data_IF_985779072755
#
_entry.id   IF_985779072755
#
_cell.length_a   1.000
_cell.length_b   1.000
_cell.length_c   1.000
_cell.angle_alpha   90.00
_cell.angle_beta   90.00
_cell.angle_gamma   90.00
#
_symmetry.space_group_name_H-M   'P 1'
#
loop_
_entity.id
_entity.type
_entity.pdbx_description
1 polymer ?
#
# COMPACT_ATOMS: atom_id res chain seq x y z
N UNK A 1 -10.26 7.34 2.71
CA UNK A 1 -9.79 5.70 2.99
C UNK A 1 -9.73 5.59 1.66
N UNK A 2 -8.17 4.85 1.19
CA UNK A 2 -7.46 4.42 -0.05
C UNK A 2 -7.63 3.19 -0.21
N UNK A 3 -7.85 2.67 -1.78
CA UNK A 3 -7.92 1.36 -1.78
C UNK A 3 -7.12 1.22 -2.89
N UNK A 4 -6.23 -0.25 -3.13
CA UNK A 4 -5.08 -0.75 -4.02
C UNK A 4 -6.01 -2.27 -4.38
N UNK A 5 -6.04 -2.43 -5.66
CA UNK A 5 -6.26 -3.98 -5.86
C UNK A 5 -5.20 -4.73 -6.55
N UNK A 6 -5.14 -6.07 -6.62
CA UNK A 6 -3.88 -6.40 -7.78
C UNK A 6 -4.01 -8.16 -7.69
N UNK A 7 -4.14 -8.36 -8.82
CA UNK A 7 -4.67 -9.89 -9.46
C UNK A 7 -3.58 -10.50 -9.17
N UNK A 8 -3.32 -11.50 -8.75
CA UNK A 8 -2.09 -12.84 -8.18
C UNK A 8 -1.88 -13.65 -9.41
N UNK A 9 -3.12 -14.03 -9.93
CA UNK A 9 -3.62 -15.09 -10.97
C UNK A 9 -4.60 -16.21 -10.37
N UNK A 10 -4.91 -16.90 -11.21
CA UNK A 10 -5.73 -18.16 -10.71
C UNK A 10 -7.31 -17.55 -9.38
N UNK A 11 -7.57 -16.65 -9.49
CA UNK A 11 -8.52 -16.17 -8.99
C UNK A 11 -8.24 -15.24 -7.49
N UNK A 12 -6.84 -15.29 -7.71
CA UNK A 12 -6.56 -14.32 -6.13
C UNK A 12 -6.24 -12.94 -6.26
N UNK A 13 -7.03 -12.89 -5.36
CA UNK A 13 -6.62 -11.09 -5.54
C UNK A 13 -6.00 -10.31 -4.01
N UNK A 14 -5.08 -9.72 -4.10
CA UNK A 14 -4.61 -8.82 -3.25
C UNK A 14 -5.13 -7.35 -3.08
N UNK A 15 -5.78 -7.19 -1.54
CA UNK A 15 -6.20 -5.75 -1.45
C UNK A 15 -5.63 -5.32 -0.67
N UNK A 16 -4.95 -3.99 -0.93
CA UNK A 16 -4.36 -3.18 0.20
C UNK A 16 -5.30 -1.63 0.43
N UNK A 17 -5.97 -1.28 1.81
CA UNK A 17 -6.78 -0.49 1.77
C UNK A 17 -5.76 0.41 3.00
N UNK A 18 -5.84 2.02 3.53
CA UNK A 18 -5.52 3.00 4.40
C UNK A 18 -7.31 3.36 4.58
N UNK A 19 -6.84 3.47 6.11
CA UNK A 19 -7.97 3.90 7.04
C UNK A 19 -7.90 5.45 6.95
N UNK A 20 -9.23 5.86 7.78
CA UNK A 20 -8.96 7.31 8.55
C UNK A 20 -8.63 6.81 10.34
N UNK A 21 -9.33 5.43 10.60
CA UNK A 21 -8.42 4.97 12.08
C UNK A 21 -6.83 4.79 11.91
N UNK A 22 -6.25 5.23 10.92
CA UNK A 22 -4.72 5.04 10.51
C UNK A 22 -4.16 3.58 10.67
N UNK A 23 -5.09 2.99 10.35
CA UNK A 23 -5.05 1.45 9.98
C UNK A 23 -4.60 1.34 8.51
N UNK A 24 -3.09 0.63 8.25
CA UNK A 24 -2.66 -0.17 6.77
C UNK A 24 -3.43 -1.29 6.49
N UNK A 25 -4.00 -2.11 5.67
CA UNK A 25 -4.55 -3.48 5.93
C UNK A 25 -3.78 -4.45 4.83
N UNK A 26 -3.92 -5.21 3.99
CA UNK A 26 -3.25 -5.82 3.49
C UNK A 26 -4.11 -7.05 3.33
N UNK A 27 -4.95 -7.22 2.51
CA UNK A 27 -5.43 -8.69 2.28
C UNK A 27 -5.54 -9.61 1.33
N UNK A 28 -5.80 -10.82 1.32
CA UNK A 28 -5.41 -11.88 0.35
C UNK A 28 -6.87 -12.24 -0.48
N UNK A 29 -7.39 -12.42 -0.67
CA UNK A 29 -8.29 -13.08 -1.18
C UNK A 29 -8.83 -14.36 -2.08
N UNK A 30 -9.30 -15.63 -2.02
CA UNK A 30 -9.94 -16.36 -3.34
C UNK A 30 -11.44 -15.92 -3.98
N UNK A 31 -11.12 -15.85 -5.16
CA UNK A 31 -12.62 -16.13 -5.61
C UNK A 31 -13.01 -17.72 -6.56
N UNK A 32 -14.30 -17.14 -5.92
CA UNK A 32 -14.62 -18.77 -6.50
C UNK A 32 -15.86 -18.51 -6.97
N UNK A 33 -15.93 -19.39 -7.95
CA UNK A 33 -17.45 -19.55 -9.15
C UNK A 33 -18.16 -20.31 -8.31
N UNK A 34 -20.02 -20.00 -8.62
CA UNK A 34 -20.06 -18.69 -9.42
C UNK A 34 -20.29 -17.47 -8.76
N UNK A 35 -19.89 -17.16 -7.52
CA UNK A 35 -19.91 -15.81 -7.12
C UNK A 35 -19.40 -16.18 -5.55
N UNK A 36 -18.51 -16.68 -5.05
CA UNK A 36 -18.04 -16.94 -3.01
C UNK A 36 -16.97 -15.87 -3.39
N UNK A 37 -16.56 -15.72 -2.21
CA UNK A 37 -14.72 -14.82 -1.85
C UNK A 37 -14.65 -15.34 -0.62
N UNK A 38 -13.66 -15.94 -0.53
CA UNK A 38 -13.01 -16.78 0.63
C UNK A 38 -11.59 -15.17 1.58
N UNK A 39 -11.61 -14.94 2.10
CA UNK A 39 -10.32 -14.50 2.83
C UNK A 39 -8.92 -15.80 3.22
N UNK A 40 -8.22 -15.74 2.04
CA UNK A 40 -7.11 -16.62 2.56
C UNK A 40 -6.32 -15.70 3.62
N UNK A 41 -6.08 -15.26 3.49
CA UNK A 41 -5.40 -14.37 4.69
C UNK A 41 -5.33 -13.10 5.02
N UNK A 42 -4.43 -12.40 6.03
CA UNK A 42 -4.58 -10.95 6.64
C UNK A 42 -3.41 -9.99 7.47
N UNK A 43 -2.96 -9.32 7.17
CA UNK A 43 -2.06 -8.28 7.72
C UNK A 43 -2.68 -6.99 8.13
N UNK A 44 -2.31 -6.39 9.38
CA UNK A 44 -2.20 -5.41 9.61
C UNK A 44 -1.31 -4.48 10.30
N UNK A 45 -1.76 -2.94 10.00
CA UNK A 45 -0.36 -2.08 11.20
C UNK A 45 -0.97 -0.89 11.61
N UNK A 46 -1.54 -0.49 12.65
CA UNK A 46 -1.75 0.78 13.39
C UNK A 46 -0.87 1.93 13.81
N UNK A 47 0.47 1.40 13.58
CA UNK A 47 1.32 2.08 14.08
C UNK A 47 2.43 2.83 13.02
N UNK A 48 2.02 2.59 11.45
CA UNK A 48 3.07 3.28 10.72
C UNK A 48 2.43 5.02 10.65
N UNK A 49 1.26 5.20 10.88
CA UNK A 49 0.69 6.80 10.46
C UNK A 49 0.24 6.92 11.97
N UNK A 50 0.16 8.50 12.47
CA UNK A 50 -0.58 9.09 13.14
C UNK A 50 -1.79 9.31 12.99
N UNK A 51 -2.45 9.40 11.53
CA UNK A 51 -3.75 9.98 11.11
C UNK A 51 -3.88 9.29 10.12
N UNK A 52 -5.05 9.43 9.47
CA UNK A 52 -5.94 9.18 8.26
C UNK A 52 -4.39 8.51 7.17
N UNK A 53 -5.21 7.36 6.20
CA UNK A 53 -3.91 7.02 5.13
C UNK A 53 -4.80 7.05 4.26
N UNK A 54 -4.27 8.20 3.56
CA UNK A 54 -4.61 9.31 1.87
C UNK A 54 -4.61 8.50 0.81
N UNK A 55 -3.24 7.82 0.87
CA UNK A 55 -3.20 6.94 -0.60
C UNK A 55 -2.34 5.78 0.24
N UNK A 56 -2.58 4.76 -0.73
CA UNK A 56 -2.31 2.99 -0.75
C UNK A 56 -1.93 2.74 -2.32
N UNK A 57 -0.51 2.79 -2.80
CA UNK A 57 -0.15 1.55 -4.06
C UNK A 57 0.57 0.48 -3.43
N UNK A 58 0.31 -0.60 -4.58
CA UNK A 58 0.77 -2.17 -4.58
C UNK A 58 2.16 -1.82 -6.10
N UNK A 59 3.07 -2.35 -6.27
CA UNK A 59 3.92 -2.66 -7.15
C UNK A 59 4.69 -3.49 -7.52
N UNK A 60 4.71 -4.94 -7.87
CA UNK A 60 5.83 -5.82 -8.08
C UNK A 60 5.26 -6.26 -5.84
N UNK A 61 6.30 -6.91 -5.33
CA UNK A 61 6.56 -6.90 -3.55
C UNK A 61 6.73 -5.47 -2.71
N UNK A 62 6.51 -4.45 -3.15
CA UNK A 62 6.66 -3.22 -2.62
C UNK A 62 4.99 -2.87 -2.22
N UNK A 63 4.61 -2.26 -1.04
CA UNK A 63 3.56 -1.64 -0.83
C UNK A 63 3.89 -0.41 -0.20
N UNK A 64 2.96 0.83 -0.85
CA UNK A 64 3.31 2.17 -0.14
C UNK A 64 2.05 2.61 0.55
N UNK A 65 2.32 3.34 1.46
CA UNK A 65 1.07 4.00 1.49
C UNK A 65 1.79 5.66 2.21
N UNK A 66 1.16 6.65 2.22
CA UNK A 66 1.00 8.00 2.47
C UNK A 66 -0.33 8.55 3.30
N UNK A 67 0.37 9.39 4.17
CA UNK A 67 -1.01 9.66 5.48
C UNK A 67 -0.93 11.52 5.55
N UNK A 68 -2.24 11.79 5.75
CA UNK A 68 -2.12 13.38 6.75
C UNK A 68 -1.39 14.08 7.52
N UNK A 69 -0.41 13.26 8.04
CA UNK A 69 0.70 13.08 9.32
C UNK A 69 1.77 13.69 8.55
N UNK A 70 1.78 13.71 7.03
CA UNK A 70 3.25 13.82 6.13
C UNK A 70 4.28 12.63 5.88
N UNK A 71 3.96 11.58 6.31
CA UNK A 71 4.41 10.35 6.54
C UNK A 71 4.29 9.78 5.29
N UNK A 72 5.47 8.95 4.35
CA UNK A 72 5.27 7.93 3.02
C UNK A 72 5.40 6.73 3.96
N UNK A 73 4.92 5.20 3.84
CA UNK A 73 5.86 4.46 4.55
C UNK A 73 6.06 3.43 3.12
N UNK A 74 7.53 2.74 3.55
CA UNK A 74 7.49 1.91 2.47
C UNK A 74 7.44 0.34 2.88
N UNK A 75 6.82 -0.29 2.45
CA UNK A 75 6.83 -1.84 2.99
C UNK A 75 7.50 -2.78 1.97
N UNK A 76 7.96 -4.28 2.52
CA UNK A 76 8.09 -5.22 1.21
C UNK A 76 6.83 -5.94 1.70
N UNK A 77 5.93 -6.10 0.67
CA UNK A 77 5.46 -7.88 0.91
C UNK A 77 5.68 -9.36 0.56
N UNK A 78 5.31 -10.58 0.97
CA UNK A 78 5.17 -11.38 0.14
C UNK A 78 3.76 -12.19 0.60
N UNK A 79 3.17 -12.95 -0.54
CA UNK A 79 2.55 -13.69 -0.20
C UNK A 79 2.84 -15.47 -0.25
N UNK A 80 2.75 -16.21 0.19
CA UNK A 80 2.81 -17.57 0.79
C UNK A 80 1.49 -18.18 0.73
N UNK A 81 1.07 -19.75 0.30
CA UNK A 81 -0.13 -20.27 0.45
C UNK A 81 -1.04 -19.69 1.44
N UNK A 82 -0.68 -20.07 2.63
CA UNK A 82 -1.21 -19.24 3.83
C UNK A 82 -0.80 -18.49 4.98
N UNK A 83 0.06 -17.35 4.55
CA UNK A 83 1.14 -16.64 4.83
C UNK A 83 1.35 -15.48 4.11
N UNK A 84 1.18 -14.16 4.55
CA UNK A 84 1.03 -13.03 4.26
C UNK A 84 2.25 -12.12 5.31
N UNK A 85 3.44 -12.07 4.68
CA UNK A 85 4.21 -11.23 5.77
C UNK A 85 4.63 -10.03 5.31
N UNK A 86 4.50 -8.67 5.53
CA UNK A 86 4.80 -7.37 5.41
C UNK A 86 5.75 -6.77 6.69
N UNK A 87 6.78 -6.33 5.87
CA UNK A 87 8.02 -5.44 6.42
C UNK A 87 8.07 -4.35 6.35
N UNK A 88 8.01 -3.02 7.24
CA UNK A 88 8.39 -2.08 7.07
C UNK A 88 10.32 -1.73 6.48
N UNK A 89 10.15 -1.37 5.39
CA UNK A 89 11.71 -1.05 4.91
C UNK A 89 12.09 0.42 5.21
N UNK A 90 11.11 1.57 5.11
CA UNK A 90 11.39 3.22 5.59
C UNK A 90 10.28 3.79 5.32
N UNK A 91 10.50 4.87 5.96
CA UNK A 91 9.68 5.65 6.16
C UNK A 91 10.10 7.42 5.83
N UNK A 92 9.40 7.82 4.97
CA UNK A 92 10.00 9.31 5.28
C UNK A 92 8.85 10.55 5.57
N UNK A 93 9.63 11.75 5.61
CA UNK A 93 8.69 12.82 6.05
C UNK A 93 8.61 13.56 4.67
N UNK A 94 7.40 13.76 4.17
CA UNK A 94 7.59 14.79 2.99
C UNK A 94 7.13 16.40 3.11
N UNK A 95 7.63 17.27 2.45
CA UNK A 95 7.14 18.47 2.75
C UNK A 95 5.41 18.73 2.38
N UNK A 96 5.17 17.87 1.68
CA UNK A 96 3.65 17.97 0.97
C UNK A 96 2.56 18.29 2.40
N UNK A 97 2.08 19.69 2.38
CA UNK A 97 1.10 19.38 3.26
C UNK A 97 -0.55 18.79 2.66
N UNK A 98 -1.54 18.32 3.59
CA UNK A 98 -2.69 17.63 3.46
C UNK A 98 -2.99 16.65 2.37
N UNK A 99 -1.33 15.64 2.52
CA UNK A 99 -1.30 14.83 1.56
C UNK A 99 -3.16 14.24 1.20
N UNK A 100 -3.06 14.10 -0.33
CA UNK A 100 -4.33 13.26 -0.68
C UNK A 100 -4.07 11.71 -1.48
N UNK A 101 -2.85 12.09 -1.97
CA UNK A 101 -2.51 10.56 -2.08
C UNK A 101 -1.19 10.37 -2.80
N UNK A 102 -0.73 9.40 -3.08
CA UNK A 102 0.60 8.76 -3.63
C UNK A 102 0.53 8.13 -4.91
N UNK A 103 1.37 8.11 -6.05
CA UNK A 103 1.49 7.43 -7.15
C UNK A 103 2.95 7.19 -7.75
N UNK A 104 3.16 5.86 -8.53
CA UNK A 104 3.81 5.23 -8.41
C UNK A 104 4.19 5.98 -10.07
N UNK A 105 5.26 6.31 -10.46
CA UNK A 105 5.33 7.35 -11.84
C UNK A 105 6.42 6.41 -12.60
N UNK A 106 7.14 5.96 -12.02
CA UNK A 106 8.35 4.77 -13.00
C UNK A 106 8.92 3.71 -12.49
N UNK A 107 8.62 2.32 -12.19
CA UNK A 107 9.37 1.46 -12.37
C UNK A 107 10.79 1.49 -12.88
N UNK A 108 11.74 1.88 -11.95
CA UNK A 108 13.03 1.83 -12.11
C UNK A 108 13.78 0.55 -12.86
N UNK A 109 15.18 0.35 -12.92
CA UNK A 109 15.66 -0.67 -13.40
C UNK A 109 16.02 -1.38 -11.95
N UNK A 110 15.08 -2.92 -11.70
CA UNK A 110 15.55 -3.47 -10.87
C UNK A 110 15.81 -2.92 -9.24
N UNK A 111 14.60 -2.94 -8.63
CA UNK A 111 14.55 -2.48 -7.27
C UNK A 111 14.42 -0.76 -6.32
N UNK A 112 14.90 -0.14 -7.62
CA UNK A 112 14.41 1.51 -7.66
C UNK A 112 13.25 1.67 -8.18
N UNK A 113 12.35 2.61 -7.58
CA UNK A 113 11.20 3.18 -8.16
C UNK A 113 11.38 4.72 -7.85
N UNK A 114 10.59 5.71 -8.96
CA UNK A 114 10.02 6.98 -8.31
C UNK A 114 8.59 6.76 -8.08
N UNK A 115 8.31 8.01 -7.03
CA UNK A 115 6.87 7.96 -6.69
C UNK A 115 6.65 9.31 -6.41
N UNK A 116 5.57 9.98 -6.81
CA UNK A 116 4.98 11.28 -6.50
C UNK A 116 3.96 11.53 -5.34
N UNK A 117 3.48 11.69 -4.76
CA UNK A 117 3.27 12.29 -3.03
C UNK A 117 2.48 13.81 -3.73
N UNK A 118 1.17 13.41 -3.49
CA UNK A 118 0.33 14.39 -3.84
C UNK A 118 -0.80 15.42 -3.21
N UNK A 119 -0.88 16.13 -2.64
CA UNK A 119 -1.79 17.58 -2.31
C UNK A 119 -2.09 18.63 -2.07
N UNK A 120 -1.18 19.76 -0.76
CA UNK A 120 -1.62 21.50 -1.42
C UNK A 120 0.07 21.36 -1.85
N UNK A 121 0.23 21.00 -3.03
CA UNK A 121 1.22 20.69 -3.87
C UNK A 121 2.03 19.31 -3.97
N UNK A 122 3.01 19.40 -4.97
CA UNK A 122 3.53 17.77 -4.99
C UNK A 122 5.03 17.39 -4.74
N UNK A 123 5.56 16.52 -3.97
CA UNK A 123 7.06 16.09 -4.43
C UNK A 123 7.14 14.56 -4.85
N UNK A 124 8.23 14.85 -5.29
CA UNK A 124 9.01 13.27 -5.90
C UNK A 124 10.13 13.04 -4.86
N UNK A 125 9.65 11.51 -5.21
CA UNK A 125 10.57 10.94 -4.10
C UNK A 125 10.83 9.33 -4.91
N UNK A 126 12.20 8.96 -4.55
CA UNK A 126 13.07 7.58 -4.94
C UNK A 126 13.07 6.93 -3.67
N UNK A 127 12.77 5.87 -3.95
CA UNK A 127 12.49 4.31 -2.98
C UNK A 127 14.41 4.31 -2.32
#
# INVERSE_FOLDING_TARGET
VSVFTEGLGEGKVLVATGGDDNMLSLRSYQLHSPLSVTTTTSWSCSTLHSSVITGVELMNEWLLCCGADQRVSLLTWHLSEDNLTVNLVAQYCCSVPDIKGLTILHPGKCEEFTFCVYGVGMEVLES
#
